data_IF_538606993844
#
_entry.id   IF_538606993844
#
_cell.length_a   1.000
_cell.length_b   1.000
_cell.length_c   1.000
_cell.angle_alpha   90.00
_cell.angle_beta   90.00
_cell.angle_gamma   90.00
#
_symmetry.space_group_name_H-M   'P 1'
#
loop_
_entity.id
_entity.type
_entity.pdbx_description
1 polymer ?
#
# COMPACT_ATOMS: atom_id res chain seq x y z
N UNK A 1 0.90 -20.11 14.22
CA UNK A 1 -0.16 -20.23 13.69
C UNK A 1 -1.12 -18.39 13.16
N UNK A 2 -0.50 -17.86 13.70
CA UNK A 2 -1.37 -16.42 13.30
C UNK A 2 -0.34 -15.64 12.32
N UNK A 3 0.87 -15.91 12.04
CA UNK A 3 1.67 -15.64 11.06
C UNK A 3 1.81 -16.14 9.72
N UNK A 4 0.85 -17.58 10.13
CA UNK A 4 0.10 -17.83 8.67
C UNK A 4 -1.16 -18.03 8.24
N UNK A 5 -1.85 -17.01 8.77
CA UNK A 5 -3.33 -17.42 8.68
C UNK A 5 -3.85 -15.89 8.85
N UNK A 6 -2.81 -14.93 9.15
CA UNK A 6 -3.15 -13.38 9.58
C UNK A 6 -2.98 -12.72 8.02
N UNK A 7 -1.51 -12.70 6.99
CA UNK A 7 -1.38 -12.26 5.36
C UNK A 7 -2.54 -12.39 4.88
N UNK A 8 -3.17 -14.23 4.65
CA UNK A 8 -3.62 -14.69 3.49
C UNK A 8 -5.41 -13.88 4.03
N UNK A 9 -5.93 -13.36 5.23
CA UNK A 9 -7.13 -12.69 5.15
C UNK A 9 -6.72 -11.42 4.04
N UNK A 10 -6.13 -10.70 4.48
CA UNK A 10 -5.97 -9.50 4.09
C UNK A 10 -5.51 -9.62 2.78
N UNK A 11 -4.72 -10.32 2.46
CA UNK A 11 -4.66 -11.17 0.86
C UNK A 11 -5.87 -10.79 0.49
N UNK A 12 -6.70 -11.74 0.83
CA UNK A 12 -7.72 -12.05 0.08
C UNK A 12 -8.88 -10.69 0.04
N UNK A 13 -8.54 -10.09 0.71
CA UNK A 13 -9.57 -8.80 0.25
C UNK A 13 -8.89 -8.03 -0.32
N UNK A 14 -7.49 -7.71 -0.34
CA UNK A 14 -6.84 -6.96 -0.89
C UNK A 14 -6.69 -7.27 -2.91
N UNK A 15 -6.88 -9.05 -2.93
CA UNK A 15 -6.69 -9.33 -4.02
C UNK A 15 -8.20 -8.67 -4.61
N UNK A 16 -9.54 -9.45 -3.84
CA UNK A 16 -10.71 -8.72 -4.40
C UNK A 16 -10.89 -7.74 -4.84
N UNK A 17 -10.82 -6.72 -4.32
CA UNK A 17 -10.80 -4.95 -4.68
C UNK A 17 -9.96 -4.82 -5.70
N UNK A 18 -8.90 -5.63 -5.70
CA UNK A 18 -7.77 -5.10 -6.73
C UNK A 18 -8.90 -5.56 -7.93
N UNK A 19 -9.32 -6.82 -8.47
CA UNK A 19 -9.69 -7.59 -9.27
C UNK A 19 -11.10 -6.58 -9.46
N UNK A 20 -11.62 -6.51 -8.77
CA UNK A 20 -12.80 -5.61 -9.12
C UNK A 20 -12.37 -4.31 -9.73
N UNK A 21 -11.37 -3.84 -9.19
CA UNK A 21 -11.14 -1.99 -10.06
C UNK A 21 -10.20 -2.03 -11.23
N UNK A 22 -9.40 -3.32 -11.50
CA UNK A 22 -8.24 -3.35 -12.08
C UNK A 22 -8.07 -4.43 -13.05
N UNK A 23 -8.02 -3.85 -14.64
CA UNK A 23 -8.22 -5.06 -15.36
C UNK A 23 -6.62 -5.74 -15.57
N UNK A 24 -6.42 -6.58 -15.72
CA UNK A 24 -5.03 -7.68 -16.10
C UNK A 24 -4.72 -7.09 -17.24
N UNK A 25 -5.30 -6.61 -17.94
CA UNK A 25 -4.63 -5.37 -19.18
C UNK A 25 -3.47 -4.60 -18.57
N UNK A 26 -3.57 -3.86 -17.02
CA UNK A 26 -3.10 -2.69 -16.93
C UNK A 26 -1.60 -3.15 -16.43
N UNK A 27 -0.99 -2.09 -16.03
CA UNK A 27 0.71 -2.50 -15.67
C UNK A 27 0.77 -1.65 -14.15
N UNK A 28 0.90 -3.02 -13.03
CA UNK A 28 1.23 -1.75 -11.66
C UNK A 28 2.37 -1.79 -11.22
N UNK A 29 2.77 -0.43 -11.12
CA UNK A 29 3.65 -0.04 -10.42
C UNK A 29 3.18 -0.67 -8.58
N UNK A 30 3.92 -1.92 -7.88
CA UNK A 30 4.06 -1.94 -6.81
C UNK A 30 4.97 -1.39 -5.84
N UNK A 31 4.45 -0.33 -5.15
CA UNK A 31 5.32 0.17 -4.07
C UNK A 31 6.01 -0.75 -2.98
N UNK A 32 7.18 -1.23 -2.79
CA UNK A 32 8.24 -1.79 -1.98
C UNK A 32 8.70 -2.93 -3.31
N UNK A 33 10.02 -3.79 -2.75
CA UNK A 33 10.43 -4.79 -3.75
C UNK A 33 9.57 -6.10 -3.52
N UNK A 34 9.57 -6.80 -4.28
CA UNK A 34 9.06 -8.17 -4.94
C UNK A 34 8.58 -8.68 -3.66
N UNK A 35 7.35 -9.06 -3.19
CA UNK A 35 6.96 -9.70 -2.07
C UNK A 35 5.68 -10.81 -2.32
N UNK A 36 5.37 -11.49 -1.16
CA UNK A 36 4.77 -12.25 -1.17
C UNK A 36 2.88 -11.68 -1.88
N UNK A 37 2.38 -10.89 -1.83
CA UNK A 37 1.30 -9.80 -2.71
C UNK A 37 1.42 -9.64 -3.78
N UNK A 38 2.78 -8.79 -4.16
CA UNK A 38 3.23 -9.24 -5.67
C UNK A 38 3.29 -10.58 -6.60
N UNK A 39 3.49 -11.42 -5.87
CA UNK A 39 4.10 -12.58 -6.31
C UNK A 39 1.82 -13.03 -6.36
N UNK A 40 1.75 -13.30 -5.40
CA UNK A 40 -0.30 -13.33 -5.40
C UNK A 40 -0.85 -12.02 -6.67
N UNK A 41 -0.60 -11.50 -7.40
CA UNK A 41 -1.09 -10.61 -8.35
C UNK A 41 -0.79 -11.06 -9.46
N UNK A 42 0.78 -11.44 -9.55
CA UNK A 42 1.50 -12.01 -10.83
C UNK A 42 0.76 -13.79 -10.99
N UNK A 43 0.47 -13.79 -10.04
CA UNK A 43 0.24 -15.86 -10.18
C UNK A 43 -1.87 -15.27 -10.72
N UNK A 44 -2.01 -14.45 -10.33
CA UNK A 44 -3.87 -13.82 -10.71
C UNK A 44 -3.52 -12.70 -12.44
N UNK A 45 -2.34 -12.92 -13.26
CA UNK A 45 -2.76 -12.93 -14.50
C UNK A 45 -2.09 -11.32 -14.53
N UNK A 46 -1.82 -10.42 -13.10
CA UNK A 46 -1.32 -9.06 -13.34
C UNK A 46 0.05 -9.03 -13.91
N UNK A 47 0.46 -7.91 -14.57
CA UNK A 47 1.98 -7.40 -14.89
C UNK A 47 2.06 -6.56 -13.80
N UNK A 48 3.02 -6.62 -12.85
CA UNK A 48 3.61 -6.11 -12.02
C UNK A 48 5.34 -5.53 -11.43
N UNK A 49 5.66 -4.80 -11.76
CA UNK A 49 6.53 -3.62 -11.56
C UNK A 49 6.51 -3.85 -9.91
N UNK A 50 8.06 -3.23 -9.56
CA UNK A 50 8.17 -2.87 -8.19
C UNK A 50 9.10 -2.16 -8.41
N UNK A 51 9.24 -1.63 -6.90
CA UNK A 51 10.64 -0.76 -6.76
C UNK A 51 12.09 -1.53 -5.85
N UNK A 52 12.82 -1.39 -5.93
CA UNK A 52 14.23 -1.99 -5.93
C UNK A 52 14.59 -1.65 -4.29
N UNK A 53 13.81 -0.95 -3.24
CA UNK A 53 14.41 -1.18 -1.97
C UNK A 53 15.12 0.43 -1.51
N UNK A 54 15.62 1.32 -2.60
CA UNK A 54 15.18 2.70 -2.30
C UNK A 54 14.62 3.00 -1.07
N UNK A 55 14.96 4.02 -0.21
CA UNK A 55 14.68 4.53 0.49
C UNK A 55 13.39 5.61 0.05
N UNK A 56 12.37 5.57 -0.42
CA UNK A 56 11.22 6.20 -0.67
C UNK A 56 10.84 7.86 -0.32
N UNK A 57 11.38 7.74 0.93
CA UNK A 57 11.26 9.24 1.28
C UNK A 57 12.52 10.47 0.26
N UNK A 58 13.64 9.42 0.29
CA UNK A 58 14.32 10.69 -0.39
C UNK A 58 14.58 10.55 -1.70
N UNK A 59 14.15 9.06 -2.17
CA UNK A 59 14.65 8.39 -3.36
C UNK A 59 13.65 8.27 -4.35
N UNK A 60 12.66 8.62 -5.46
CA UNK A 60 11.22 8.81 -6.05
C UNK A 60 11.86 8.17 -7.69
N UNK A 61 13.54 8.25 -8.11
CA UNK A 61 13.55 7.84 -9.34
C UNK A 61 12.93 6.66 -9.52
N UNK A 62 13.11 5.64 -8.72
CA UNK A 62 12.17 4.28 -9.36
C UNK A 62 10.38 4.63 -10.47
N UNK A 63 9.89 5.62 -9.49
CA UNK A 63 8.38 5.79 -9.99
C UNK A 63 8.70 6.39 -11.39
N UNK A 64 9.54 6.94 -12.20
CA UNK A 64 10.00 7.03 -13.29
C UNK A 64 10.58 6.29 -14.46
N UNK A 65 10.94 4.83 -14.46
CA UNK A 65 12.39 4.58 -14.65
C UNK A 65 11.17 3.60 -15.81
N UNK A 66 9.90 3.00 -15.47
CA UNK A 66 8.90 2.25 -16.26
C UNK A 66 7.81 2.96 -16.40
N UNK A 67 7.11 2.47 -17.74
CA UNK A 67 5.39 2.92 -17.87
C UNK A 67 4.92 2.25 -17.22
N UNK A 68 3.90 2.87 -16.32
CA UNK A 68 3.01 1.85 -15.39
C UNK A 68 1.41 2.77 -16.03
N UNK A 69 0.23 2.10 -15.56
CA UNK A 69 -1.09 2.46 -15.29
C UNK A 69 -1.84 2.37 -14.38
N UNK A 70 -1.13 1.94 -13.11
CA UNK A 70 -2.00 1.68 -11.85
C UNK A 70 -0.67 1.79 -10.67
N UNK A 71 -0.68 2.59 -9.91
CA UNK A 71 0.09 2.40 -8.99
C UNK A 71 -0.52 1.50 -7.82
N UNK A 72 0.40 0.89 -7.00
CA UNK A 72 -0.28 0.01 -5.48
C UNK A 72 0.56 0.21 -4.59
N UNK A 73 0.01 0.71 -3.31
CA UNK A 73 1.10 0.89 -2.01
C UNK A 73 0.29 0.61 -0.95
N UNK A 74 0.32 -1.26 -0.74
CA UNK A 74 -0.39 -1.81 0.07
C UNK A 74 0.51 -1.84 1.57
N UNK A 75 -0.22 -1.40 2.58
CA UNK A 75 0.69 -1.46 4.05
C UNK A 75 1.87 -0.99 3.91
N UNK A 76 1.85 0.18 3.27
CA UNK A 76 3.34 0.99 2.95
C UNK A 76 3.47 2.37 3.53
N UNK A 77 2.51 3.10 3.34
CA UNK A 77 2.36 4.64 3.85
C UNK A 77 2.31 5.24 5.64
N UNK A 78 2.30 4.04 5.79
CA UNK A 78 2.48 4.21 7.25
C UNK A 78 4.06 4.27 7.47
N UNK A 79 4.70 3.30 7.09
CA UNK A 79 6.23 3.00 7.05
C UNK A 79 6.88 4.47 6.47
N UNK A 80 6.39 5.30 5.63
CA UNK A 80 6.89 6.48 5.35
C UNK A 80 6.87 7.64 5.98
N UNK A 81 7.92 8.61 6.04
CA UNK A 81 8.00 9.65 7.06
C UNK A 81 7.31 10.79 5.85
N UNK A 82 7.34 10.74 4.62
CA UNK A 82 7.17 11.28 3.66
C UNK A 82 5.76 11.00 2.56
N UNK A 83 4.54 10.65 2.60
CA UNK A 83 4.02 10.00 1.87
C UNK A 83 3.90 11.22 0.50
N UNK A 84 4.01 12.10 0.89
CA UNK A 84 2.80 13.39 0.39
C UNK A 84 3.81 13.73 -1.02
N UNK A 85 5.00 13.37 -0.94
CA UNK A 85 5.94 13.55 -2.22
C UNK A 85 6.02 12.67 -2.88
N UNK A 86 6.04 11.57 -2.45
CA UNK A 86 5.32 10.16 -3.26
C UNK A 86 4.45 9.80 -3.92
N UNK A 87 3.41 10.83 -3.58
CA UNK A 87 1.92 10.82 -4.58
C UNK A 87 2.25 11.59 -5.18
N UNK A 88 2.81 12.63 -5.17
CA UNK A 88 2.82 13.86 -6.25
C UNK A 88 3.73 13.23 -7.48
N UNK A 89 4.28 12.31 -7.22
CA UNK A 89 5.70 11.42 -8.27
C UNK A 89 5.13 10.48 -8.95
N UNK A 90 3.83 10.21 -8.41
CA UNK A 90 3.38 8.90 -8.87
C UNK A 90 2.78 9.35 -10.64
N UNK A 91 3.36 8.61 -11.88
CA UNK A 91 3.21 8.70 -12.86
C UNK A 91 1.79 8.20 -13.70
N UNK A 92 0.55 8.09 -13.07
CA UNK A 92 -0.52 7.19 -13.41
C UNK A 92 -1.89 7.79 -12.69
N UNK A 93 -3.26 7.57 -13.77
CA UNK A 93 -4.57 8.27 -12.97
C UNK A 93 -5.28 6.97 -12.09
N UNK A 94 -4.46 6.26 -11.54
CA UNK A 94 -5.31 5.31 -10.83
C UNK A 94 -4.51 4.36 -9.76
N UNK A 95 -4.47 4.75 -8.67
CA UNK A 95 -4.09 4.10 -7.21
C UNK A 95 -5.00 3.70 -6.60
N UNK A 96 -4.25 2.39 -6.05
CA UNK A 96 -5.04 1.33 -4.78
C UNK A 96 -4.19 1.70 -3.85
N UNK A 97 -4.43 1.58 -2.68
CA UNK A 97 -3.62 2.04 -1.87
C UNK A 97 -4.28 0.82 -0.31
N UNK A 98 -3.89 0.75 0.72
CA UNK A 98 -4.30 0.10 1.80
C UNK A 98 -3.49 0.94 2.95
N UNK A 99 -4.24 1.02 3.92
CA UNK A 99 -3.41 0.79 5.33
C UNK A 99 -3.62 0.30 6.70
N UNK A 100 -3.21 0.54 7.77
CA UNK A 100 -3.78 -0.20 9.18
C UNK A 100 -4.42 1.28 9.22
N UNK A 101 -5.70 1.12 10.05
CA UNK A 101 -6.43 2.34 11.02
C UNK A 101 -5.89 2.18 12.32
N UNK A 102 -6.07 3.66 13.01
CA UNK A 102 -5.49 3.87 14.20
C UNK A 102 -6.67 2.98 14.72
N UNK A 103 -6.49 1.72 15.86
CA UNK A 103 -7.65 1.97 17.19
C UNK A 103 -7.35 2.46 18.21
N UNK A 104 -8.32 3.08 18.18
CA UNK A 104 -8.79 3.76 19.61
C UNK A 104 -8.73 3.57 21.12
N UNK A 105 -8.45 2.21 21.13
CA UNK A 105 -8.40 1.32 22.38
C UNK A 105 -6.86 0.38 22.24
N UNK A 106 -5.98 0.82 21.33
CA UNK A 106 -4.49 -0.20 21.21
C UNK A 106 -3.79 1.39 21.27
N UNK A 107 -2.69 1.42 21.40
CA UNK A 107 -1.34 2.23 21.21
C UNK A 107 -0.89 1.83 19.95
N UNK A 108 -0.23 3.10 19.70
CA UNK A 108 0.77 2.75 18.08
C UNK A 108 1.52 1.81 18.27
N UNK A 109 1.70 0.90 16.80
CA UNK A 109 2.49 -0.23 16.71
C UNK A 109 3.74 0.46 16.58
N UNK A 110 4.99 -0.07 17.37
CA UNK A 110 6.14 0.67 17.25
C UNK A 110 7.30 -0.51 17.16
N UNK A 111 8.13 -0.83 15.97
CA UNK A 111 9.08 -1.87 15.97
C UNK A 111 10.20 -1.30 17.08
N UNK A 112 11.00 -1.87 18.00
CA UNK A 112 12.04 -1.79 18.91
C UNK A 112 13.40 -2.27 17.59
N UNK A 113 13.74 -2.61 17.26
CA UNK A 113 14.48 -3.48 16.45
C UNK A 113 15.08 -3.03 15.01
N UNK A 114 13.72 -3.00 14.34
CA UNK A 114 13.36 -3.32 12.76
C UNK A 114 13.00 -1.40 12.64
N UNK A 115 14.26 -0.87 12.34
CA UNK A 115 13.75 0.57 11.49
C UNK A 115 13.49 0.48 10.57
N UNK A 116 12.67 -0.54 9.10
CA UNK A 116 11.75 -0.35 8.05
C UNK A 116 10.77 -0.82 8.41
N UNK A 117 10.33 -1.39 9.57
CA UNK A 117 9.11 -1.86 10.26
C UNK A 117 8.39 -0.43 11.15
N UNK A 118 9.02 0.61 11.26
CA UNK A 118 8.39 1.40 12.35
C UNK A 118 7.26 2.30 11.32
N UNK A 119 6.21 2.77 12.29
CA UNK A 119 5.37 3.25 11.36
C UNK A 119 5.33 4.84 11.85
N UNK A 120 5.47 5.70 11.16
CA UNK A 120 6.01 7.11 11.22
C UNK A 120 4.40 7.78 11.35
N UNK A 121 3.47 6.97 10.82
CA UNK A 121 2.35 7.40 10.93
C UNK A 121 1.05 6.25 11.40
N UNK A 122 -0.08 6.91 12.30
CA UNK A 122 -1.11 6.44 12.37
C UNK A 122 -2.26 6.63 12.01
N UNK A 123 -2.52 6.15 10.18
CA UNK A 123 -4.07 6.76 10.00
C UNK A 123 -5.51 6.82 10.48
N UNK A 124 -6.04 7.46 10.57
CA UNK A 124 -7.38 7.68 11.37
C UNK A 124 -8.06 7.98 9.33
N UNK A 125 -9.05 7.28 9.26
CA UNK A 125 -9.45 7.30 7.73
C UNK A 125 -9.76 8.84 7.21
N UNK A 126 -10.03 9.94 7.57
CA UNK A 126 -9.94 11.40 7.75
C UNK A 126 -8.51 11.49 7.47
N UNK A 127 -7.48 11.56 7.81
CA UNK A 127 -6.04 11.56 7.65
C UNK A 127 -5.53 11.53 6.19
N UNK A 128 -5.96 9.96 5.94
CA UNK A 128 -5.72 9.41 4.87
C UNK A 128 -6.62 10.11 3.66
N UNK A 129 -7.71 10.94 3.91
CA UNK A 129 -8.95 11.28 2.90
C UNK A 129 -7.73 12.74 2.44
N UNK A 130 -7.37 13.81 3.36
CA UNK A 130 -6.94 14.83 3.43
C UNK A 130 -5.55 14.34 2.60
N UNK A 131 -5.11 13.89 2.76
CA UNK A 131 -3.53 13.44 2.11
C UNK A 131 -3.58 12.76 0.71
N UNK A 132 -4.71 12.56 0.36
CA UNK A 132 -5.06 12.17 -0.71
C UNK A 132 -5.40 13.35 -1.66
N UNK A 133 -6.87 14.09 -1.00
CA UNK A 133 -6.82 15.07 -1.44
C UNK A 133 -5.98 16.65 -2.08
N UNK A 134 -5.06 16.43 -0.96
CA UNK A 134 -4.01 17.30 -1.02
C UNK A 134 -2.78 17.06 -2.19
N UNK A 135 -2.68 15.76 -2.39
CA UNK A 135 -1.78 15.19 -3.65
C UNK A 135 -2.75 15.47 -5.32
N UNK A 136 -3.96 16.05 -4.89
CA UNK A 136 -5.39 15.84 -6.04
C UNK A 136 -5.99 14.59 -6.65
N UNK A 137 -5.68 13.31 -5.74
CA UNK A 137 -6.44 12.56 -5.90
C UNK A 137 -8.20 12.51 -4.92
N UNK A 138 -8.51 11.87 -5.72
CA UNK A 138 -10.25 11.49 -5.60
C UNK A 138 -10.66 9.71 -5.57
N UNK A 139 -11.11 9.91 -4.43
CA UNK A 139 -11.39 8.54 -3.85
C UNK A 139 -12.73 8.30 -4.51
N UNK A 140 -12.85 7.25 -5.22
CA UNK A 140 -14.01 6.82 -6.09
C UNK A 140 -14.52 5.26 -5.56
N UNK A 141 -13.55 4.47 -4.86
CA UNK A 141 -14.32 3.37 -3.90
C UNK A 141 -13.29 3.14 -2.61
N UNK A 142 -13.70 2.40 -1.51
CA UNK A 142 -13.50 2.19 -0.57
C UNK A 142 -14.08 1.37 0.58
N UNK A 143 -13.19 0.12 1.19
CA UNK A 143 -13.35 -1.12 1.97
C UNK A 143 -12.86 -1.13 2.87
N UNK A 144 -13.59 -1.09 4.20
CA UNK A 144 -12.96 -1.34 5.58
C UNK A 144 -12.81 -2.97 6.03
N UNK A 145 -11.89 -3.66 6.44
CA UNK A 145 -12.20 -4.99 6.93
C UNK A 145 -11.17 -5.11 8.10
N UNK A 146 -11.48 -5.80 8.69
CA UNK A 146 -11.09 -6.16 10.04
C UNK A 146 -9.98 -7.20 10.09
N UNK A 147 -8.74 -7.13 10.63
CA UNK A 147 -8.04 -8.31 10.52
C UNK A 147 -8.13 -9.16 12.37
N UNK A 148 -7.71 -10.61 12.45
CA UNK A 148 -7.90 -11.29 13.54
C UNK A 148 -7.03 -10.21 14.81
N UNK A 149 -6.89 -9.97 15.91
CA UNK A 149 -6.54 -9.39 16.86
C UNK A 149 -5.72 -10.54 17.61
N UNK A 150 -4.33 -10.25 17.63
CA UNK A 150 -3.78 -11.22 18.46
C UNK A 150 -4.19 -11.29 19.94
N UNK A 151 -4.44 -12.51 20.46
CA UNK A 151 -4.87 -12.79 21.56
C UNK A 151 -4.07 -13.16 22.74
#
# INVERSE_FOLDING_TARGET
>A
MYEKTFPNKRFAHTLAFLQKHISTQETIMDLGVPNPFSKIMEENGFTVLNTTGEDLDTNQQALDIQKYTVFTAFEIFEHLLNPYTVLQNVKCDKLLISIPLRLWFSPAYRSKTDMWDRHYHEFEDWQLDWLLEKTGWKITAREKFTHPVKK
#
